data_IF_238277457657
#
_entry.id   IF_238277457657
#
_cell.length_a   1.000
_cell.length_b   1.000
_cell.length_c   1.000
_cell.angle_alpha   90.00
_cell.angle_beta   90.00
_cell.angle_gamma   90.00
#
_symmetry.space_group_name_H-M   'P 1'
#
loop_
_entity.id
_entity.type
_entity.pdbx_description
1 polymer ?
#
# COMPACT_ATOMS: atom_id res chain seq x y z
N UNK A 1 17.68 -12.70 -19.45
CA UNK A 1 17.44 -12.86 -17.87
C UNK A 1 18.03 -11.40 -17.35
N UNK A 2 17.29 -10.86 -16.49
CA UNK A 2 17.16 -9.55 -15.58
C UNK A 2 18.30 -9.73 -14.60
N UNK A 3 18.97 -8.73 -14.02
CA UNK A 3 20.17 -8.63 -13.07
C UNK A 3 19.74 -8.63 -11.59
N UNK A 4 18.17 -8.53 -11.55
CA UNK A 4 17.66 -8.34 -10.29
C UNK A 4 16.54 -8.79 -10.21
N UNK A 5 15.88 -9.14 -8.83
CA UNK A 5 14.79 -9.88 -8.31
C UNK A 5 13.35 -9.32 -8.46
N UNK A 6 13.06 -9.73 -9.67
CA UNK A 6 11.38 -9.02 -10.29
C UNK A 6 10.39 -8.89 -9.51
N UNK A 7 9.60 -8.06 -9.49
CA UNK A 7 8.29 -8.02 -8.59
C UNK A 7 7.59 -8.81 -9.65
N UNK A 8 6.95 -9.55 -9.19
CA UNK A 8 5.02 -10.30 -9.32
C UNK A 8 4.39 -9.30 -9.33
N UNK A 9 3.38 -8.54 -10.73
CA UNK A 9 2.31 -7.30 -10.16
C UNK A 9 1.04 -8.26 -10.67
N UNK A 10 -0.29 -8.08 -10.18
CA UNK A 10 -1.19 -8.36 -10.60
C UNK A 10 -1.80 -7.14 -11.01
N UNK A 11 -2.35 -7.09 -12.43
CA UNK A 11 -3.42 -6.00 -12.77
C UNK A 11 -4.73 -6.82 -12.90
N UNK A 12 -5.87 -6.18 -12.13
CA UNK A 12 -7.64 -6.65 -12.82
C UNK A 12 -8.11 -5.12 -13.04
N UNK A 13 -8.96 -5.85 -14.16
CA UNK A 13 -9.84 -4.40 -14.80
C UNK A 13 -11.19 -4.80 -14.02
N UNK A 14 -11.81 -4.09 -13.67
CA UNK A 14 -13.08 -4.26 -12.71
C UNK A 14 -13.68 -3.34 -13.76
N UNK A 15 -15.25 -3.71 -13.73
CA UNK A 15 -16.15 -3.24 -14.52
C UNK A 15 -17.63 -2.50 -13.63
N UNK A 16 -17.32 -1.24 -13.35
CA UNK A 16 -18.13 -0.48 -12.33
C UNK A 16 -19.65 -0.56 -12.96
N UNK A 17 -20.07 -0.12 -14.16
CA UNK A 17 -20.86 0.01 -15.44
C UNK A 17 -20.69 1.88 -15.12
N UNK A 18 -22.28 1.93 -15.66
CA UNK A 18 -21.99 3.39 -16.41
C UNK A 18 -22.80 4.35 -15.04
N UNK A 19 -22.94 3.61 -14.10
CA UNK A 19 -23.34 4.94 -12.73
C UNK A 19 -22.72 4.76 -11.97
N UNK A 20 -21.51 4.28 -11.44
CA UNK A 20 -20.05 4.05 -10.74
C UNK A 20 -18.48 4.62 -11.23
N UNK A 21 -18.93 5.23 -12.25
CA UNK A 21 -17.54 6.04 -12.84
C UNK A 21 -16.72 7.01 -11.51
N UNK A 22 -17.57 7.32 -10.62
CA UNK A 22 -17.16 8.54 -9.60
C UNK A 22 -16.30 7.53 -8.23
N UNK A 23 -16.32 6.18 -8.32
CA UNK A 23 -16.03 5.38 -6.61
C UNK A 23 -14.72 4.93 -7.55
N UNK A 24 -13.41 5.73 -7.06
CA UNK A 24 -12.34 5.38 -6.95
C UNK A 24 -12.13 4.25 -5.47
N UNK A 25 -12.09 3.05 -5.93
CA UNK A 25 -11.86 2.06 -4.92
C UNK A 25 -10.32 2.43 -4.38
N UNK A 26 -10.81 2.54 -2.87
CA UNK A 26 -9.19 2.43 -2.23
C UNK A 26 -9.29 1.72 -1.07
N UNK A 27 -8.66 0.75 -1.32
CA UNK A 27 -8.52 -0.66 0.00
C UNK A 27 -7.10 -0.61 0.63
N UNK A 28 -7.16 -1.02 1.77
CA UNK A 28 -5.90 -2.07 2.41
C UNK A 28 -6.04 -3.24 2.34
N UNK A 29 -5.11 -3.94 1.38
CA UNK A 29 -4.51 -5.14 1.34
C UNK A 29 -3.61 -6.13 2.84
N UNK A 30 -4.01 -6.97 3.25
CA UNK A 30 -2.98 -7.58 3.60
C UNK A 30 -2.52 -8.87 3.37
N UNK A 31 -1.28 -8.50 3.17
CA UNK A 31 -0.70 -10.23 2.23
C UNK A 31 -0.05 -10.38 3.13
N UNK A 32 -0.46 -12.41 3.48
CA UNK A 32 0.21 -13.44 4.35
C UNK A 32 1.78 -13.00 4.64
N UNK A 33 2.15 -13.09 3.04
CA UNK A 33 3.36 -13.20 3.24
C UNK A 33 4.61 -12.01 2.92
N UNK A 34 3.88 -10.75 2.52
CA UNK A 34 4.26 -9.53 2.33
C UNK A 34 4.49 -9.78 0.81
N UNK A 35 5.11 -7.83 0.25
CA UNK A 35 4.99 -8.27 -1.08
C UNK A 35 6.84 -8.58 -1.76
N UNK A 36 7.70 -8.97 -0.39
CA UNK A 36 9.12 -8.97 -0.06
C UNK A 36 9.68 -7.89 -0.86
N UNK A 37 9.17 -6.51 -0.51
CA UNK A 37 9.95 -4.94 -0.55
C UNK A 37 10.23 -4.56 0.61
N UNK A 38 11.43 -3.89 0.75
CA UNK A 38 12.01 -3.58 2.28
C UNK A 38 11.33 -2.03 1.99
N UNK A 39 10.46 -1.90 2.82
CA UNK A 39 9.53 -0.37 2.79
C UNK A 39 10.31 0.31 3.99
N UNK A 40 10.77 1.75 3.57
CA UNK A 40 10.87 2.36 4.62
C UNK A 40 9.95 3.27 5.21
N UNK A 41 9.97 3.37 6.13
CA UNK A 41 8.84 3.64 7.13
C UNK A 41 9.51 4.47 8.39
N UNK A 42 8.77 5.91 8.05
CA UNK A 42 8.85 7.35 8.43
C UNK A 42 7.78 7.33 9.30
N UNK A 43 7.76 8.19 10.56
CA UNK A 43 7.32 8.06 11.54
C UNK A 43 7.73 9.86 12.12
N UNK A 44 6.04 10.56 12.04
CA UNK A 44 6.09 11.52 12.64
C UNK A 44 5.15 11.55 13.54
N UNK A 45 5.49 12.16 14.87
CA UNK A 45 4.93 12.03 16.66
C UNK A 45 5.09 13.38 17.23
N UNK A 46 4.32 13.41 17.96
CA UNK A 46 4.56 14.62 19.17
C UNK A 46 5.90 13.86 20.19
N UNK A 47 6.35 15.01 20.47
CA UNK A 47 7.73 14.94 21.58
C UNK A 47 7.54 13.82 22.31
N UNK A 48 6.69 13.63 22.79
CA UNK A 48 6.28 12.79 24.16
C UNK A 48 6.37 11.28 23.54
N UNK A 49 5.97 10.87 22.32
CA UNK A 49 5.73 9.23 22.06
C UNK A 49 7.54 8.86 20.20
N UNK A 50 8.19 10.38 20.70
CA UNK A 50 9.68 9.78 20.05
C UNK A 50 10.34 8.68 20.55
N UNK A 51 10.35 8.17 21.82
CA UNK A 51 11.08 7.05 22.68
C UNK A 51 10.06 5.64 22.03
N UNK A 52 8.88 5.89 22.02
CA UNK A 52 8.18 4.80 21.60
C UNK A 52 8.39 4.33 19.88
N UNK A 53 8.26 5.53 19.00
CA UNK A 53 8.47 5.74 17.62
C UNK A 53 10.02 5.07 17.54
N UNK A 54 10.83 5.47 18.63
CA UNK A 54 12.44 4.96 18.16
C UNK A 54 12.71 3.68 18.54
N UNK A 55 11.73 2.82 19.32
CA UNK A 55 11.10 1.45 19.98
C UNK A 55 10.92 0.43 18.67
N UNK A 56 10.12 0.96 17.87
CA UNK A 56 9.58 1.06 16.40
C UNK A 56 10.40 0.63 15.94
N UNK A 57 10.80 0.13 14.56
CA UNK A 57 11.75 -0.38 13.35
C UNK A 57 10.76 0.53 11.98
N UNK A 58 10.97 1.64 12.76
CA UNK A 58 11.30 3.04 12.21
C UNK A 58 12.69 3.73 11.66
N UNK A 59 12.48 3.32 9.79
CA UNK A 59 13.73 4.01 9.89
C UNK A 59 14.48 5.64 10.23
N UNK A 60 13.31 6.50 10.04
CA UNK A 60 13.33 7.66 10.33
C UNK A 60 12.05 8.05 11.42
N UNK A 61 12.40 8.76 12.38
CA UNK A 61 11.82 9.30 13.84
C UNK A 61 11.89 11.00 14.04
N UNK A 62 10.58 11.10 13.60
CA UNK A 62 11.31 12.81 13.90
C UNK A 62 9.41 13.64 14.44
N UNK A 63 10.12 14.69 14.68
CA UNK A 63 8.57 16.10 14.75
C UNK A 63 8.68 16.92 13.85
N UNK A 64 9.19 17.97 14.51
CA UNK A 64 8.94 19.15 13.63
C UNK A 64 10.01 19.39 12.40
N UNK A 65 11.39 18.66 13.39
CA UNK A 65 12.35 18.29 12.12
C UNK A 65 12.21 17.49 11.34
N UNK A 66 11.61 16.50 11.01
CA UNK A 66 11.32 15.33 9.79
C UNK A 66 10.23 16.52 8.68
N UNK A 67 9.32 17.13 9.38
CA UNK A 67 8.46 18.23 8.44
C UNK A 67 8.94 19.11 7.83
N UNK A 68 10.24 19.72 8.44
CA UNK A 68 10.85 20.82 7.38
C UNK A 68 11.52 20.14 6.65
N UNK A 69 12.33 18.93 6.89
CA UNK A 69 13.15 18.04 5.54
C UNK A 69 12.23 17.71 4.50
N UNK A 70 11.17 17.26 5.22
CA UNK A 70 10.19 16.83 4.14
C UNK A 70 9.68 18.04 2.98
N UNK A 71 9.59 19.25 3.50
CA UNK A 71 9.23 20.28 2.97
C UNK A 71 9.97 21.23 2.21
N UNK A 72 11.33 20.97 2.69
CA UNK A 72 12.72 21.43 1.89
C UNK A 72 13.21 20.07 0.52
N UNK A 73 12.07 19.04 0.53
CA UNK A 73 12.18 18.34 -0.62
C UNK A 73 13.20 16.82 -0.36
N UNK A 74 13.17 17.01 1.16
CA UNK A 74 14.16 15.46 1.24
C UNK A 74 13.34 14.35 1.46
N UNK A 75 12.71 13.57 0.69
CA UNK A 75 11.75 12.63 1.06
C UNK A 75 12.36 11.33 0.58
N UNK A 76 12.91 10.73 1.31
CA UNK A 76 13.87 9.34 1.63
C UNK A 76 12.86 7.90 2.36
N UNK A 77 11.75 7.94 2.33
CA UNK A 77 11.05 6.83 3.13
C UNK A 77 9.49 6.76 1.82
N UNK A 78 8.79 5.39 1.86
CA UNK A 78 8.26 4.70 1.33
C UNK A 78 6.76 5.30 1.79
N UNK A 79 6.66 4.83 3.02
CA UNK A 79 5.40 5.21 3.97
C UNK A 79 6.09 6.08 4.72
N UNK A 80 5.07 6.94 5.34
CA UNK A 80 4.70 7.93 6.40
C UNK A 80 3.43 7.82 7.18
N UNK A 81 3.73 7.61 8.48
CA UNK A 81 3.31 7.06 9.51
C UNK A 81 3.48 8.64 10.38
N UNK A 82 1.65 8.96 11.00
CA UNK A 82 2.04 9.89 11.85
C UNK A 82 0.63 9.78 12.89
N UNK A 83 0.94 10.55 14.23
CA UNK A 83 0.01 10.43 14.86
C UNK A 83 -1.36 11.66 14.28
N UNK A 84 -2.36 10.95 15.13
CA UNK A 84 -3.67 12.43 15.26
C UNK A 84 -3.45 13.58 15.62
N UNK A 85 -2.82 14.13 16.44
CA UNK A 85 -1.91 15.18 16.75
C UNK A 85 -1.06 16.51 15.97
N UNK A 86 -0.61 15.27 14.99
CA UNK A 86 0.69 15.63 13.95
C UNK A 86 -0.28 16.23 12.78
N UNK A 87 -1.13 15.64 12.37
CA UNK A 87 -1.70 15.56 11.23
C UNK A 87 -1.93 16.96 10.44
N UNK A 88 -2.85 17.94 11.73
CA UNK A 88 -2.69 19.35 10.92
C UNK A 88 -1.08 20.13 10.46
N UNK A 89 0.36 19.80 11.04
CA UNK A 89 1.07 20.24 10.65
C UNK A 89 1.74 19.51 8.76
N UNK A 90 1.05 18.20 8.93
CA UNK A 90 1.73 17.40 7.86
C UNK A 90 0.32 17.52 6.95
N UNK A 91 -0.67 18.50 6.75
CA UNK A 91 -1.24 18.50 6.14
C UNK A 91 -1.30 19.56 5.22
N UNK A 92 -0.04 20.52 6.30
CA UNK A 92 0.49 21.53 5.05
C UNK A 92 1.41 21.37 4.31
N UNK A 93 2.16 19.87 4.39
CA UNK A 93 3.55 19.34 3.13
C UNK A 93 1.99 18.51 2.30
N UNK A 94 0.98 18.80 1.72
CA UNK A 94 0.17 18.04 1.02
C UNK A 94 0.46 18.49 -0.38
N UNK A 95 1.00 19.56 -0.68
CA UNK A 95 1.38 20.03 -1.66
C UNK A 95 3.07 19.06 -2.15
N UNK A 96 3.88 18.68 -1.21
CA UNK A 96 4.87 18.06 -1.46
C UNK A 96 4.75 15.99 -1.53
N UNK A 97 3.73 15.99 -0.57
CA UNK A 97 3.70 14.48 -0.27
C UNK A 97 2.56 13.98 -1.39
N UNK A 98 1.46 14.90 -1.45
CA UNK A 98 0.13 14.22 -2.22
C UNK A 98 0.59 13.87 -4.01
N UNK A 99 1.24 14.86 -4.36
CA UNK A 99 1.76 14.28 -5.60
C UNK A 99 2.37 12.98 -5.69
N UNK A 100 3.24 13.03 -4.31
CA UNK A 100 3.73 11.48 -4.40
C UNK A 100 2.98 10.50 -3.93
N UNK A 101 2.04 10.36 -3.90
CA UNK A 101 0.99 9.61 -2.68
C UNK A 101 1.44 8.98 -1.72
N UNK A 102 2.50 9.92 -0.84
CA UNK A 102 2.89 9.42 0.74
C UNK A 102 2.05 10.36 1.78
N UNK A 103 0.75 11.09 1.29
CA UNK A 103 0.18 11.16 2.39
C UNK A 103 -0.73 10.91 3.58
N UNK A 104 -0.77 10.66 4.87
CA UNK A 104 -1.40 9.83 5.44
C UNK A 104 -2.54 9.94 5.54
N UNK A 105 -2.90 8.78 5.55
CA UNK A 105 -4.92 8.35 5.28
C UNK A 105 -5.14 7.12 6.82
N UNK A 106 -6.47 8.02 7.77
CA UNK A 106 -6.36 7.28 8.53
C UNK A 106 -6.80 5.56 7.82
N UNK A 107 -7.73 5.57 6.93
CA UNK A 107 -8.44 4.57 6.80
C UNK A 107 -7.33 3.65 6.56
N UNK A 108 -5.61 3.70 6.08
CA UNK A 108 -4.84 2.93 5.38
C UNK A 108 -3.99 2.36 6.92
N UNK A 109 -4.61 2.84 8.21
CA UNK A 109 -3.90 2.88 9.29
C UNK A 109 -2.51 3.02 9.29
N UNK A 110 -2.51 4.60 8.38
CA UNK A 110 -0.92 5.10 8.36
C UNK A 110 -1.22 6.68 9.67
N UNK A 111 -2.23 6.55 9.76
CA UNK A 111 -2.87 7.85 10.66
C UNK A 111 -2.99 7.00 12.39
N UNK A 112 -2.45 6.58 13.05
CA UNK A 112 -2.40 5.99 14.12
C UNK A 112 -2.26 6.82 15.69
N UNK A 113 -2.92 5.90 16.69
CA UNK A 113 -2.27 6.54 18.01
C UNK A 113 -1.13 6.07 18.63
N UNK A 114 -1.04 4.53 18.16
CA UNK A 114 -0.08 3.16 18.38
C UNK A 114 0.54 3.16 17.16
N UNK A 115 1.85 3.50 17.44
CA UNK A 115 2.88 4.15 16.17
C UNK A 115 3.83 2.40 15.84
N UNK A 116 3.87 1.50 17.05
CA UNK A 116 4.57 0.57 16.93
C UNK A 116 3.90 -0.54 16.58
N UNK A 117 2.29 -0.56 16.14
CA UNK A 117 1.15 -1.53 15.80
C UNK A 117 1.35 -1.07 14.28
N UNK A 118 1.42 0.19 14.05
CA UNK A 118 1.12 0.40 13.18
C UNK A 118 2.34 0.55 11.83
N UNK A 119 3.41 0.57 12.54
CA UNK A 119 4.75 0.23 11.63
C UNK A 119 4.56 -0.61 11.63
N UNK A 120 4.63 -2.07 12.60
CA UNK A 120 4.83 -3.54 12.13
C UNK A 120 3.55 -4.25 11.23
N UNK A 121 2.55 -3.88 11.27
CA UNK A 121 1.42 -4.45 10.12
C UNK A 121 1.97 -3.57 8.58
N UNK A 122 2.25 -2.27 8.45
CA UNK A 122 2.74 -1.85 7.60
C UNK A 122 4.31 -2.79 6.99
N UNK A 123 4.86 -3.45 7.80
CA UNK A 123 6.11 -4.35 7.31
C UNK A 123 5.34 -5.66 7.06
N UNK A 124 4.66 -6.06 8.00
CA UNK A 124 4.16 -7.58 7.52
C UNK A 124 3.66 -7.59 6.44
N UNK A 125 3.29 -6.43 5.56
CA UNK A 125 2.88 -6.59 3.78
C UNK A 125 1.77 -6.09 4.06
N UNK A 126 0.81 -4.80 4.70
CA UNK A 126 -0.12 -4.12 4.24
C UNK A 126 0.37 -3.63 3.35
N UNK A 127 -0.55 -3.29 2.12
CA UNK A 127 0.04 -2.41 0.74
C UNK A 127 -1.75 -1.96 0.75
N UNK A 128 -1.82 -0.47 0.33
CA UNK A 128 -2.56 0.44 0.05
C UNK A 128 -2.94 0.21 -1.92
N UNK A 129 -4.09 -0.48 -1.78
CA UNK A 129 -4.70 -0.63 -3.06
C UNK A 129 -5.68 0.60 -3.73
N UNK A 130 -5.38 1.01 -5.16
CA UNK A 130 -6.08 1.97 -5.91
C UNK A 130 -6.87 1.89 -6.76
N UNK A 131 -7.85 2.02 -7.33
CA UNK A 131 -8.66 1.69 -8.30
C UNK A 131 -8.22 2.85 -8.99
N UNK A 132 -7.94 2.99 -10.17
CA UNK A 132 -8.23 4.33 -11.15
C UNK A 132 -9.60 4.69 -11.82
N UNK A 133 -9.78 5.69 -12.32
CA UNK A 133 -11.41 5.97 -12.51
C UNK A 133 -11.65 4.76 -13.88
N UNK A 134 -10.92 4.45 -14.38
CA UNK A 134 -11.39 3.30 -15.70
C UNK A 134 -11.52 1.78 -15.09
N UNK A 135 -11.32 1.66 -14.11
CA UNK A 135 -11.70 0.70 -13.04
C UNK A 135 -10.27 -0.74 -12.77
N UNK A 136 -9.00 -0.08 -13.39
CA UNK A 136 -7.82 -0.66 -13.24
C UNK A 136 -7.63 -0.30 -11.57
N UNK A 137 -6.86 -1.85 -11.23
CA UNK A 137 -6.17 -1.63 -9.73
C UNK A 137 -4.79 -2.67 -9.90
N UNK A 138 -3.83 -2.05 -10.06
CA UNK A 138 -2.71 -2.88 -9.71
C UNK A 138 -1.88 -2.99 -8.97
N UNK A 139 -1.03 -4.15 -8.46
CA UNK A 139 -0.11 -4.20 -6.84
C UNK A 139 0.47 -5.26 -7.24
N UNK A 140 1.87 -5.27 -6.22
CA UNK A 140 3.04 -6.12 -6.66
C UNK A 140 2.51 -7.60 -5.00
N UNK A 141 1.89 -8.55 -6.05
CA UNK A 141 1.66 -9.59 -4.65
C UNK A 141 2.85 -10.11 -4.39
N UNK A 142 3.94 -9.99 -4.71
CA UNK A 142 5.15 -10.56 -4.67
C UNK A 142 6.31 -10.47 -5.46
N UNK A 143 7.77 -11.64 -4.86
CA UNK A 143 8.79 -11.49 -6.13
C UNK A 143 9.10 -12.95 -6.34
N UNK A 144 9.75 -12.71 -7.50
CA UNK A 144 10.15 -14.17 -8.75
C UNK A 144 10.69 -14.87 -7.54
N UNK A 145 11.51 -14.38 -6.51
CA UNK A 145 11.88 -16.17 -5.85
C UNK A 145 10.94 -16.15 -4.63
N UNK A 146 9.70 -15.80 -4.63
CA UNK A 146 8.39 -16.61 -3.60
C UNK A 146 8.45 -17.95 -4.56
N UNK A 147 7.82 -19.05 -3.40
CA UNK A 147 7.49 -19.90 -3.88
C UNK A 147 5.84 -19.42 -4.80
N UNK A 148 5.36 -20.95 -4.96
CA UNK A 148 4.21 -20.50 -5.96
C UNK A 148 3.10 -20.44 -5.42
N UNK A 149 3.42 -21.48 -3.78
CA UNK A 149 1.92 -21.30 -2.77
C UNK A 149 1.80 -20.18 -1.97
N UNK A 150 2.85 -19.26 -1.70
CA UNK A 150 3.03 -18.08 -1.28
C UNK A 150 2.24 -16.80 -2.25
N UNK A 151 3.13 -17.05 -3.11
CA UNK A 151 1.91 -16.06 -4.71
C UNK A 151 0.68 -16.33 -4.50
N UNK A 152 0.22 -17.50 -4.75
CA UNK A 152 -0.98 -18.12 -4.79
C UNK A 152 -2.25 -17.50 -3.29
N UNK A 153 -1.73 -17.59 -2.10
CA UNK A 153 -2.15 -17.21 -1.25
C UNK A 153 -2.51 -15.64 -1.00
N UNK A 154 -1.29 -14.65 -1.35
CA UNK A 154 -1.33 -13.69 -1.29
C UNK A 154 -2.82 -13.21 -2.39
N UNK A 155 -2.35 -13.79 -3.44
CA UNK A 155 -3.53 -14.02 -4.56
C UNK A 155 -4.98 -13.96 -3.96
N UNK A 156 -5.26 -15.14 -3.02
CA UNK A 156 -6.47 -15.26 -2.60
C UNK A 156 -6.93 -13.90 -1.34
N UNK A 157 -5.95 -13.98 -0.30
CA UNK A 157 -6.21 -12.71 0.38
C UNK A 157 -6.66 -11.45 0.23
N UNK A 158 -5.86 -11.07 -1.73
CA UNK A 158 -5.99 -10.11 -2.35
C UNK A 158 -8.01 -9.97 -2.51
N UNK A 159 -8.35 -11.34 -3.42
CA UNK A 159 -9.47 -11.28 -3.81
C UNK A 159 -10.71 -11.48 -2.71
N UNK A 160 -9.85 -11.62 -1.36
CA UNK A 160 -11.20 -12.08 -0.53
C UNK A 160 -11.76 -10.87 0.41
N UNK A 161 -9.96 -9.72 0.12
CA UNK A 161 -10.06 -8.16 0.86
C UNK A 161 -10.85 -7.48 -0.22
N UNK A 162 -10.98 -8.04 -1.92
CA UNK A 162 -11.94 -7.04 -2.26
C UNK A 162 -13.07 -7.00 -1.98
N UNK A 163 -13.62 -8.40 -2.09
CA UNK A 163 -14.74 -8.89 -2.03
C UNK A 163 -15.83 -8.67 -0.44
N UNK A 164 -14.87 -8.49 0.60
CA UNK A 164 -15.81 -7.57 1.84
C UNK A 164 -15.44 -6.21 1.70
N UNK A 165 -15.00 -5.70 1.12
CA UNK A 165 -15.05 -4.10 0.85
C UNK A 165 -16.41 -3.60 0.06
N UNK A 166 -16.32 -4.55 -1.28
CA UNK A 166 -16.99 -4.66 -2.18
C UNK A 166 -17.66 -5.94 -2.27
N UNK A 167 -18.92 -6.09 -1.68
CA UNK A 167 -19.54 -7.32 -1.94
C UNK A 167 -20.05 -7.22 -3.78
N UNK A 168 -19.78 -8.61 -4.17
CA UNK A 168 -19.99 -8.97 -5.52
C UNK A 168 -18.86 -8.60 -6.37
N UNK A 169 -17.65 -8.43 -5.96
CA UNK A 169 -16.68 -7.51 -7.26
C UNK A 169 -16.18 -8.52 -7.73
N UNK A 170 -16.66 -9.63 -7.59
CA UNK A 170 -15.66 -10.83 -8.49
C UNK A 170 -16.39 -11.25 -9.50
N UNK A 171 -17.62 -11.25 -9.71
CA UNK A 171 -18.31 -10.93 -10.77
C UNK A 171 -18.41 -9.41 -11.76
N UNK A 172 -17.77 -8.78 -11.02
CA UNK A 172 -17.43 -6.84 -12.07
C UNK A 172 -16.09 -7.02 -12.77
N UNK A 173 -14.89 -7.99 -12.10
CA UNK A 173 -13.62 -8.15 -12.97
C UNK A 173 -13.86 -9.03 -14.44
N UNK A 174 -13.57 -7.91 -14.97
CA UNK A 174 -13.53 -8.35 -16.63
C UNK A 174 -12.09 -8.75 -17.01
N UNK A 175 -11.41 -8.41 -16.56
CA UNK A 175 -9.78 -9.33 -16.48
C UNK A 175 -9.31 -9.05 -15.44
N UNK A 176 -8.37 -10.03 -15.21
CA UNK A 176 -6.83 -10.23 -14.28
C UNK A 176 -5.75 -10.81 -15.03
N UNK A 177 -4.78 -10.38 -14.75
CA UNK A 177 -2.99 -10.37 -15.68
C UNK A 177 -2.31 -10.77 -14.35
N UNK A 178 -1.48 -11.44 -14.42
CA UNK A 178 -0.16 -11.41 -13.94
C UNK A 178 1.09 -10.99 -14.90
N UNK A 179 2.26 -10.57 -13.92
CA UNK A 179 2.90 -10.19 -15.08
C UNK A 179 4.23 -10.15 -14.05
N UNK A 180 5.81 -10.41 -14.57
CA UNK A 180 6.81 -9.92 -14.31
C UNK A 180 7.14 -8.85 -14.24
N UNK A 181 8.75 -7.87 -14.05
CA UNK A 181 8.42 -6.84 -14.17
C UNK A 181 9.08 -5.90 -15.46
N UNK A 182 9.87 -7.47 -16.19
CA UNK A 182 9.83 -7.86 -17.49
C UNK A 182 9.62 -8.59 -18.13
N UNK A 183 8.91 -9.16 -17.77
CA UNK A 183 8.59 -10.57 -18.73
C UNK A 183 6.65 -10.41 -19.42
N UNK A 184 6.68 -11.30 -19.89
CA UNK A 184 5.06 -11.29 -20.56
C UNK A 184 4.47 -11.19 -19.33
N UNK A 185 2.84 -10.97 -19.88
CA UNK A 185 1.98 -10.74 -19.02
C UNK A 185 1.00 -12.68 -19.65
N UNK A 186 0.76 -13.07 -18.79
CA UNK A 186 -0.63 -14.17 -18.48
C UNK A 186 -2.06 -13.62 -17.83
N UNK A 187 -2.68 -13.95 -18.60
CA UNK A 187 -4.15 -13.89 -17.93
C UNK A 187 -4.62 -15.13 -17.17
N UNK A 188 -5.20 -14.14 -16.00
CA UNK A 188 -5.73 -15.35 -14.97
C UNK A 188 -7.46 -15.60 -15.13
N UNK A 189 -7.60 -16.44 -15.03
CA UNK A 189 -9.43 -16.79 -15.01
C UNK A 189 -9.61 -16.70 -13.07
N UNK A 190 -10.03 -15.73 -13.04
CA UNK A 190 -10.71 -15.56 -11.60
C UNK A 190 -12.06 -16.19 -11.54
N UNK A 191 -11.64 -17.61 -11.31
CA UNK A 191 -13.03 -18.79 -10.75
C UNK A 191 -12.97 -18.97 -9.41
N UNK A 192 -14.50 -18.79 -8.92
CA UNK A 192 -14.62 -19.32 -7.65
C UNK A 192 -13.81 -19.81 -7.10
N UNK A 193 -13.07 -19.64 -5.91
CA UNK A 193 -11.88 -20.08 -4.70
C UNK A 193 -12.82 -19.94 -3.41
#
# INVERSE_FOLDING_TARGET
KVKFVESIDLSININFGKDKSDQTLRTTVDLPHGNGKKIRVAVICSNEKIEDAKSSDAEKVGSEDLVDEINNGKVDFDILVCTPDMMSKVGKLGKVLGPKGLMPNPKFGTVAKDIKKAVSDIKKGKVEVRCDKDGNLSLSIGRVNFDQKKIIDNYKSVLETLDKDTPGIKSMIKSAFISSSMGPSAQITVTEV
#
